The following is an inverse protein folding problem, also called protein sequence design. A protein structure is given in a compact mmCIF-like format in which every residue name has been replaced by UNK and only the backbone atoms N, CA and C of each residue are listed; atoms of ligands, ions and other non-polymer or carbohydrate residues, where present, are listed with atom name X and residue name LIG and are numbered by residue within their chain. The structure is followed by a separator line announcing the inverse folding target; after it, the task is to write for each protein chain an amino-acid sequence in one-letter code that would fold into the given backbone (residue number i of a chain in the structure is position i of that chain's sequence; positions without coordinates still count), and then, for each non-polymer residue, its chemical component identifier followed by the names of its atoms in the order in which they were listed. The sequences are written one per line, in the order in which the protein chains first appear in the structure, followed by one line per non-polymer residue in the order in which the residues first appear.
data_IF_087212743335
#
_entry.id   IF_087212743335
#
_cell.length_a   1.000
_cell.length_b   1.000
_cell.length_c   1.000
_cell.angle_alpha   90.00
_cell.angle_beta   90.00
_cell.angle_gamma   90.00
#
_symmetry.space_group_name_H-M   'P 1'
#
loop_
_entity.id
_entity.type
_entity.pdbx_description
1 polymer ?
#
# COMPACT_ATOMS: atom_id res chain seq x y z
N UNK A 1 5.24 -0.66 3.96
CA UNK A 1 6.01 -0.60 5.09
C UNK A 1 4.69 -1.20 5.73
N UNK A 2 5.54 -1.56 7.10
CA UNK A 2 4.79 -2.67 8.02
C UNK A 2 5.11 -2.37 9.45
N UNK A 3 3.82 -2.62 10.13
CA UNK A 3 4.20 -2.91 11.85
C UNK A 3 5.27 -3.19 12.42
N UNK A 4 4.72 -3.89 13.85
CA UNK A 4 5.79 -4.39 14.73
C UNK A 4 5.23 -6.22 14.51
N UNK A 5 3.71 -6.22 14.63
CA UNK A 5 3.27 -7.54 13.82
C UNK A 5 3.54 -8.05 12.54
N UNK A 6 4.34 -7.63 11.66
CA UNK A 6 4.74 -7.59 10.09
C UNK A 6 3.19 -7.16 9.66
N UNK A 7 2.36 -6.39 9.72
CA UNK A 7 0.87 -6.49 8.87
C UNK A 7 1.75 -5.07 7.89
N UNK A 8 1.09 -4.96 6.58
CA UNK A 8 1.25 -3.61 6.17
C UNK A 8 0.31 -2.66 5.87
N UNK A 9 1.01 -1.78 6.69
CA UNK A 9 -0.13 -0.33 7.23
C UNK A 9 0.04 0.80 6.01
N UNK A 10 1.07 0.70 5.08
CA UNK A 10 1.04 2.07 4.16
C UNK A 10 1.78 1.61 3.31
N UNK A 11 0.91 1.50 1.62
CA UNK A 11 1.94 1.52 0.40
C UNK A 11 1.50 2.30 -0.45
N UNK A 12 2.82 2.96 -0.91
CA UNK A 12 2.91 4.50 -1.55
C UNK A 12 3.84 4.28 -2.81
N UNK A 13 3.74 4.95 -3.98
CA UNK A 13 4.61 5.39 -5.01
C UNK A 13 5.59 6.30 -4.77
N UNK A 14 6.57 6.31 -5.40
CA UNK A 14 7.76 7.79 -5.18
C UNK A 14 8.30 7.54 -6.56
N UNK A 15 8.72 8.89 -7.03
CA UNK A 15 9.71 9.08 -8.50
C UNK A 15 10.58 8.90 -7.59
N UNK A 16 10.56 9.26 -6.56
CA UNK A 16 12.64 9.37 -6.13
C UNK A 16 12.35 9.25 -4.53
N UNK A 17 12.75 7.64 -4.83
CA UNK A 17 12.69 6.80 -2.93
C UNK A 17 13.50 7.66 -2.11
N UNK A 18 14.80 8.17 -2.30
CA UNK A 18 15.35 8.85 -1.02
C UNK A 18 14.41 10.21 -0.60
N UNK A 19 13.86 10.76 -1.68
CA UNK A 19 12.88 12.32 -1.14
C UNK A 19 11.93 11.83 -0.39
N UNK A 20 11.51 10.88 -1.24
CA UNK A 20 10.04 10.21 -0.27
C UNK A 20 10.38 9.74 1.23
N UNK A 21 11.33 8.86 0.99
CA UNK A 21 11.43 8.19 2.77
C UNK A 21 12.02 9.32 3.61
N UNK A 22 13.62 10.32 2.82
CA UNK A 22 13.49 11.58 4.07
C UNK A 22 12.00 12.60 4.40
N UNK A 23 10.97 12.26 3.84
CA UNK A 23 10.02 13.31 3.94
C UNK A 23 9.27 12.61 5.44
N UNK A 24 9.50 11.76 5.60
CA UNK A 24 8.94 10.96 6.78
C UNK A 24 9.70 10.73 7.91
N UNK A 25 10.96 11.27 7.93
CA UNK A 25 12.06 10.80 8.85
C UNK A 25 12.36 11.95 9.40
N UNK A 26 11.44 13.49 9.08
CA UNK A 26 12.21 14.60 9.34
C UNK A 26 11.72 14.94 10.13
N UNK A 27 12.20 16.23 11.50
CA UNK A 27 11.84 16.76 11.97
C UNK A 27 10.87 17.47 12.59
N UNK A 28 9.85 17.95 11.42
CA UNK A 28 8.84 19.25 11.24
C UNK A 28 7.97 17.98 10.30
N UNK A 29 7.07 16.98 10.64
CA UNK A 29 6.02 16.75 9.87
C UNK A 29 4.95 17.28 9.48
N UNK A 30 4.60 17.46 8.29
CA UNK A 30 3.20 18.18 8.08
C UNK A 30 2.25 17.84 8.24
N UNK A 31 2.07 16.49 9.12
CA UNK A 31 0.80 16.26 9.81
C UNK A 31 0.42 15.32 10.51
N UNK A 32 0.06 15.72 12.08
CA UNK A 32 -0.17 14.17 13.26
C UNK A 32 -0.56 12.94 12.25
N UNK A 33 -1.42 12.79 10.70
CA UNK A 33 -1.53 11.70 10.72
C UNK A 33 -0.69 10.65 9.93
N UNK A 34 0.53 12.05 9.55
CA UNK A 34 2.00 11.38 9.56
C UNK A 34 2.82 11.07 10.38
N UNK A 35 2.77 11.45 11.52
CA UNK A 35 3.63 11.42 12.56
C UNK A 35 2.80 10.17 13.33
N UNK A 36 1.83 9.95 13.28
CA UNK A 36 1.02 8.43 13.50
C UNK A 36 1.49 7.43 12.95
N UNK A 37 1.30 7.65 11.36
CA UNK A 37 2.11 6.62 10.53
C UNK A 37 3.27 6.19 11.38
N UNK A 38 4.72 7.12 10.93
CA UNK A 38 5.74 6.86 11.48
C UNK A 38 6.12 6.18 12.82
N UNK A 39 5.42 6.96 13.70
CA UNK A 39 5.07 6.12 15.26
C UNK A 39 4.95 4.75 14.93
N UNK A 40 4.75 3.84 13.95
CA UNK A 40 4.15 2.32 13.91
C UNK A 40 5.14 2.23 13.06
N UNK A 41 5.93 2.69 12.47
CA UNK A 41 6.87 1.47 10.92
C UNK A 41 7.48 0.95 12.11
N UNK A 42 7.72 0.03 11.61
CA UNK A 42 9.13 -1.16 12.30
C UNK A 42 9.54 -1.46 10.49
N UNK A 43 9.22 -1.83 9.78
CA UNK A 43 9.55 -2.30 8.53
C UNK A 43 9.31 -1.61 7.08
N UNK A 44 10.64 -1.26 6.60
CA UNK A 44 10.19 -0.49 4.92
C UNK A 44 11.06 -1.96 4.18
N UNK A 45 9.83 -2.03 2.95
CA UNK A 45 10.41 -2.98 1.93
C UNK A 45 10.23 -1.54 0.80
N UNK A 46 11.34 -1.87 -0.46
CA UNK A 46 10.58 -1.26 -1.39
C UNK A 46 11.31 -2.10 -2.92
N UNK A 47 10.55 -2.01 -3.78
CA UNK A 47 10.35 -2.69 -5.38
C UNK A 47 10.78 -1.33 -6.02
N UNK A 48 11.63 -1.58 -6.66
CA UNK A 48 12.15 -0.70 -8.07
C UNK A 48 11.44 -1.02 -9.31
N UNK A 49 10.76 -0.13 -9.60
CA UNK A 49 10.35 -0.25 -10.78
C UNK A 49 10.90 0.31 -12.49
N UNK A 50 10.74 0.16 -13.58
CA UNK A 50 11.25 0.98 -14.52
C UNK A 50 10.66 1.82 -14.80
N UNK A 51 9.51 2.08 -14.67
CA UNK A 51 8.12 3.11 -15.13
C UNK A 51 7.54 3.42 -14.26
N UNK A 52 6.96 4.48 -14.24
CA UNK A 52 5.94 5.36 -13.10
C UNK A 52 4.73 4.62 -13.25
N UNK A 53 4.31 4.02 -14.59
CA UNK A 53 3.28 3.45 -14.57
C UNK A 53 3.11 2.18 -14.01
N UNK A 54 4.13 1.34 -13.91
CA UNK A 54 4.50 0.32 -13.21
C UNK A 54 4.18 0.20 -11.68
N UNK A 55 5.28 1.46 -11.25
CA UNK A 55 5.09 2.17 -9.80
C UNK A 55 3.51 2.31 -9.66
N UNK A 56 2.68 2.69 -10.11
CA UNK A 56 1.09 3.40 -10.17
C UNK A 56 0.31 1.86 -9.44
N UNK A 57 0.53 0.82 -11.05
CA UNK A 57 -0.16 -0.20 -11.23
C UNK A 57 0.33 -1.20 -9.98
N UNK A 58 1.54 -1.07 -9.20
CA UNK A 58 2.16 -1.93 -8.32
C UNK A 58 1.51 -1.61 -7.02
N UNK A 59 1.47 -0.19 -6.89
CA UNK A 59 1.13 0.52 -5.83
C UNK A 59 -0.73 0.14 -5.85
N UNK A 60 -1.13 0.21 -7.02
CA UNK A 60 -3.19 0.09 -6.60
C UNK A 60 -2.95 -1.61 -6.48
N UNK A 61 -2.38 -2.15 -6.92
CA UNK A 61 -2.33 -3.94 -6.75
C UNK A 61 -2.21 -4.38 -4.89
N UNK A 62 -1.34 -3.38 -4.50
CA UNK A 62 -1.00 -3.83 -3.15
C UNK A 62 -2.47 -3.46 -2.26
N UNK A 63 -2.46 -1.81 -2.43
CA UNK A 63 -3.53 -1.34 -1.95
C UNK A 63 -4.92 -2.12 -2.31
N UNK A 64 -4.95 -2.59 -3.00
CA UNK A 64 -6.29 -3.39 -3.41
C UNK A 64 -5.99 -4.76 -2.05
N UNK A 65 -5.15 -5.38 -2.56
CA UNK A 65 -4.63 -6.48 -1.52
C UNK A 65 -4.23 -6.90 -0.02
N UNK A 66 -3.86 -5.59 0.55
CA UNK A 66 -3.77 -5.89 1.46
C UNK A 66 -4.81 -4.61 2.02
N UNK A 67 -5.70 -3.55 1.69
CA UNK A 67 -6.30 -2.15 2.03
C UNK A 67 -5.56 -1.97 3.05
N UNK A 68 -4.41 -1.24 3.32
CA UNK A 68 -3.85 -0.88 4.08
C UNK A 68 -4.55 0.55 5.00
N UNK A 69 -4.41 0.27 6.49
CA UNK A 69 -5.04 1.64 7.55
C UNK A 69 -5.00 2.44 7.20
N UNK A 70 -3.45 3.04 6.96
CA UNK A 70 -2.84 4.41 6.85
C UNK A 70 -3.15 4.87 5.15
N UNK A 71 -3.46 3.75 4.15
CA UNK A 71 -3.99 4.41 2.99
C UNK A 71 -5.14 5.01 2.65
N UNK A 72 -6.19 4.49 4.03
CA UNK A 72 -7.42 4.98 3.81
C UNK A 72 -7.53 6.54 4.65
N UNK A 73 -6.46 6.73 5.57
CA UNK A 73 -6.75 7.53 6.83
C UNK A 73 -5.49 8.91 6.13
N UNK A 74 -4.72 8.82 5.19
CA UNK A 74 -3.88 10.17 4.60
C UNK A 74 -4.46 9.85 3.27
N UNK A 75 -5.96 9.71 2.98
CA UNK A 75 -6.63 10.12 1.82
C UNK A 75 -6.95 11.20 1.99
N UNK A 76 -6.40 12.11 1.11
CA UNK A 76 -6.12 14.05 0.46
C UNK A 76 -7.31 13.76 -0.33
N UNK A 77 -8.36 14.64 -0.60
CA UNK A 77 -9.79 14.54 -1.38
C UNK A 77 -9.76 14.09 -2.88
N UNK A 78 -8.63 13.72 -3.63
CA UNK A 78 -8.41 13.40 -5.12
C UNK A 78 -8.35 11.89 -5.16
N UNK A 79 -8.97 11.40 -4.41
CA UNK A 79 -8.42 9.94 -4.32
C UNK A 79 -9.11 9.15 -5.42
N UNK A 80 -8.49 8.22 -6.49
CA UNK A 80 -9.46 7.21 -7.03
C UNK A 80 -10.37 6.48 -6.17
N UNK A 81 -11.67 7.08 -7.06
CA UNK A 81 -12.88 6.35 -6.78
C UNK A 81 -12.75 5.01 -7.22
N UNK A 82 -12.52 3.83 -6.57
CA UNK A 82 -12.93 2.14 -7.19
C UNK A 82 -14.18 2.20 -5.78
N UNK A 83 -15.62 2.25 -6.25
CA UNK A 83 -16.35 1.48 -5.48
C UNK A 83 -15.79 -0.37 -5.23
N UNK A 84 -15.80 -0.88 -4.32
CA UNK A 84 -15.52 -1.75 -3.50
C UNK A 84 -16.57 -3.28 -4.01
N UNK A 85 -16.92 -3.60 -5.31
CA UNK A 85 -17.74 -4.92 -5.36
C UNK A 85 -17.16 -5.51 -4.39
N UNK A 86 -18.28 -6.23 -3.06
CA UNK A 86 -17.08 -7.50 -1.91
C UNK A 86 -17.44 -8.59 -3.09
N UNK A 87 -15.68 -8.83 -3.33
CA UNK A 87 -15.21 -10.28 -3.83
C UNK A 87 -14.00 -10.63 -2.66
N UNK A 88 -14.62 -11.17 -1.66
CA UNK A 88 -13.69 -12.04 -0.44
C UNK A 88 -12.15 -12.83 -1.41
N UNK A 89 -11.18 -11.79 -1.32
CA UNK A 89 -9.97 -12.75 -1.76
C UNK A 89 -9.64 -14.03 -0.69
N UNK A 90 -9.63 -15.19 -1.08
CA UNK A 90 -9.52 -16.10 -0.31
C UNK A 90 -7.84 -15.97 0.71
N UNK A 91 -8.29 -16.87 2.01
CA UNK A 91 -7.18 -16.35 3.08
C UNK A 91 -6.10 -17.54 2.51
N UNK A 92 -5.12 -17.07 2.89
CA UNK A 92 -3.59 -17.48 2.78
C UNK A 92 -3.28 -18.65 3.08
N UNK A 93 -3.68 -20.05 2.58
CA UNK A 93 -2.89 -20.98 2.97
C UNK A 93 -3.67 -21.96 1.32
N UNK A 94 -2.36 -21.89 0.69
CA UNK A 94 -1.61 -23.08 -0.21
C UNK A 94 -2.40 -23.86 -0.93
N UNK A 95 -3.36 -23.71 -1.25
CA UNK A 95 -4.37 -24.73 -2.24
C UNK A 95 -4.08 -24.16 -3.58
N UNK A 96 -3.39 -24.50 -4.44
CA UNK A 96 -3.50 -24.26 -5.76
C UNK A 96 -4.29 -25.13 -6.69
N UNK A 97 -5.89 -24.70 -6.50
CA UNK A 97 -7.22 -25.05 -7.22
C UNK A 97 -7.33 -23.91 -7.98
N UNK A 98 -6.72 -23.57 -8.89
CA UNK A 98 -7.45 -22.37 -9.78
C UNK A 98 -7.11 -23.18 -11.09
N UNK A 99 -8.13 -23.82 -11.21
CA UNK A 99 -8.79 -24.18 -12.62
C UNK A 99 -10.45 -24.15 -12.90
N UNK A 100 -10.73 -23.30 -14.06
CA UNK A 100 -11.80 -23.17 -14.86
C UNK A 100 -13.04 -22.77 -14.08
N UNK A 101 -13.14 -21.51 -14.49
CA UNK A 101 -14.55 -20.94 -15.01
C UNK A 101 -14.55 -19.45 -15.49
N UNK A 102 -13.43 -19.06 -16.09
CA UNK A 102 -13.20 -17.78 -16.98
C UNK A 102 -13.61 -18.30 -18.78
N UNK A 103 -14.09 -19.32 -19.03
CA UNK A 103 -15.01 -19.41 -20.52
C UNK A 103 -16.68 -19.47 -20.31
N UNK A 104 -16.96 -18.57 -20.34
CA UNK A 104 -18.61 -18.60 -20.89
C UNK A 104 -18.37 -16.55 -20.82
#
# INVERSE_FOLDING_TARGET
MYDAGGTVIYVGKAKDLKKRLSSYFRSNLASRKTEALVAQIQQIDVTVTHTETEALLLEHNYIKLYQPRYNVLLRDDKILSFYLPEWRYPPASGDASWCEACQR
#
